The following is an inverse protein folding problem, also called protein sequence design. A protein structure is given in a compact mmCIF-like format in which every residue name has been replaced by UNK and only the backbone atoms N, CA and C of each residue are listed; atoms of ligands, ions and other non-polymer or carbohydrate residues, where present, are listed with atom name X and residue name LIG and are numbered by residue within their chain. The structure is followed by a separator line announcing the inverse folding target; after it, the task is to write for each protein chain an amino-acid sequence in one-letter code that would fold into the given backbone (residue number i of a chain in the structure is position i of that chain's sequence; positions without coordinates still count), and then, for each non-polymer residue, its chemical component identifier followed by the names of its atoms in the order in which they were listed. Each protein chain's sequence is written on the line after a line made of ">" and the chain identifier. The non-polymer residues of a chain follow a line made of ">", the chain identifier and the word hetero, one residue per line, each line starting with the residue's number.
data_IF_725376559041
#
_entry.id   IF_725376559041
#
_cell.length_a   1.000
_cell.length_b   1.000
_cell.length_c   1.000
_cell.angle_alpha   90.00
_cell.angle_beta   90.00
_cell.angle_gamma   90.00
#
_symmetry.space_group_name_H-M   'P 1'
#
loop_
_entity.id
_entity.type
_entity.pdbx_description
1 polymer ?
#
# COMPACT_ATOMS: atom_id res chain seq x y z
N UNK A 1 24.49 20.41 20.63
CA UNK A 1 23.62 19.87 19.44
C UNK A 1 22.23 20.16 19.73
N UNK A 2 21.41 21.02 19.38
CA UNK A 2 20.01 21.43 19.61
C UNK A 2 19.27 20.40 18.23
N UNK A 3 18.43 19.72 18.97
CA UNK A 3 17.69 18.85 17.70
C UNK A 3 17.50 20.23 17.15
N UNK A 4 16.96 19.08 15.37
CA UNK A 4 15.66 20.16 14.76
C UNK A 4 14.78 20.02 14.97
N UNK A 5 13.90 19.41 16.32
CA UNK A 5 12.64 19.23 16.62
C UNK A 5 12.22 20.69 16.96
N UNK A 6 13.08 22.07 17.24
CA UNK A 6 12.38 23.08 17.75
C UNK A 6 11.84 23.93 16.25
N UNK A 7 12.42 23.69 15.02
CA UNK A 7 11.34 24.39 13.83
C UNK A 7 10.17 23.59 13.23
N UNK A 8 10.00 22.22 13.43
CA UNK A 8 8.87 21.47 13.43
C UNK A 8 7.92 22.15 14.21
N UNK A 9 8.19 22.24 15.66
CA UNK A 9 7.28 22.81 16.78
C UNK A 9 6.56 24.20 16.31
N UNK A 10 7.52 25.01 15.56
CA UNK A 10 7.12 26.42 15.47
C UNK A 10 5.90 26.43 14.31
N UNK A 11 6.27 25.45 13.77
CA UNK A 11 5.42 25.21 12.10
C UNK A 11 4.21 24.52 12.56
N UNK A 12 4.01 23.67 13.51
CA UNK A 12 2.65 23.15 14.03
C UNK A 12 2.12 24.04 14.91
N UNK A 13 2.77 24.97 15.70
CA UNK A 13 2.11 25.80 16.46
C UNK A 13 1.80 26.78 15.49
N UNK A 14 1.91 27.66 14.57
CA UNK A 14 1.57 28.32 13.50
C UNK A 14 0.28 27.83 13.12
N UNK A 15 0.59 26.54 12.53
CA UNK A 15 -1.15 25.63 11.93
C UNK A 15 -1.76 26.02 12.43
N UNK A 16 -1.90 25.89 14.06
CA UNK A 16 -2.74 25.85 14.91
C UNK A 16 -3.47 27.28 15.33
N UNK A 17 -2.65 28.27 15.34
CA UNK A 17 -2.94 29.35 15.33
C UNK A 17 -3.67 30.04 14.25
N UNK A 18 -3.73 29.82 12.81
CA UNK A 18 -3.93 29.79 11.82
C UNK A 18 -5.31 28.91 11.63
N UNK A 19 -5.50 28.26 12.56
CA UNK A 19 -6.80 27.18 12.46
C UNK A 19 -7.44 27.76 12.91
N UNK A 20 -7.12 28.15 14.29
CA UNK A 20 -8.43 28.67 15.14
C UNK A 20 -8.80 30.41 14.37
N UNK A 21 -8.15 31.20 14.10
CA UNK A 21 -8.67 32.10 13.04
C UNK A 21 -9.85 31.66 12.28
N UNK A 22 -9.33 31.01 11.48
CA UNK A 22 -10.95 29.99 10.74
C UNK A 22 -12.04 29.51 11.54
N UNK A 23 -11.55 29.15 13.14
CA UNK A 23 -12.91 28.76 13.30
C UNK A 23 -12.89 27.36 13.54
N UNK A 24 -11.18 26.59 13.88
CA UNK A 24 -10.83 25.13 13.64
C UNK A 24 -10.73 24.93 14.69
N UNK A 25 -11.32 24.43 15.99
CA UNK A 25 -10.35 24.09 17.29
C UNK A 25 -9.94 22.54 17.05
N UNK A 26 -8.64 22.51 17.30
CA UNK A 26 -8.05 21.23 17.79
C UNK A 26 -8.74 20.24 19.16
N UNK A 27 -9.30 18.99 18.58
CA UNK A 27 -9.60 18.29 19.70
C UNK A 27 -8.30 17.14 20.40
N UNK A 28 -7.87 17.98 21.29
CA UNK A 28 -6.49 17.76 21.66
C UNK A 28 -6.87 16.02 22.18
N UNK A 29 -7.95 15.40 22.64
CA UNK A 29 -8.42 14.08 22.87
C UNK A 29 -8.73 13.23 21.68
N UNK A 30 -8.57 13.47 20.12
CA UNK A 30 -8.45 12.81 19.24
C UNK A 30 -7.40 13.34 18.15
N UNK A 31 -6.48 13.62 18.75
CA UNK A 31 -5.22 14.10 18.22
C UNK A 31 -4.20 13.30 18.64
N UNK A 32 -3.18 12.71 17.73
CA UNK A 32 -2.28 11.68 18.83
C UNK A 32 -0.65 12.35 17.54
N UNK A 33 0.59 11.86 18.21
CA UNK A 33 1.63 12.48 17.47
C UNK A 33 2.31 10.91 17.33
N UNK A 34 2.96 10.76 15.92
CA UNK A 34 3.77 9.96 15.95
C UNK A 34 5.32 10.48 15.85
N UNK A 35 5.93 9.47 16.29
CA UNK A 35 7.31 10.04 16.06
C UNK A 35 8.49 9.03 15.42
N UNK A 36 9.04 9.26 14.37
CA UNK A 36 10.55 8.13 14.41
C UNK A 36 11.58 8.27 15.64
N UNK A 37 11.35 8.37 17.28
CA UNK A 37 12.11 8.31 17.76
C UNK A 37 11.81 8.26 19.31
N UNK A 38 12.72 8.07 19.92
CA UNK A 38 12.25 8.15 21.61
C UNK A 38 11.55 9.54 22.18
N UNK A 39 10.39 9.45 21.86
CA UNK A 39 9.92 10.76 22.57
C UNK A 39 9.11 10.07 23.94
N UNK A 40 9.09 10.95 25.00
CA UNK A 40 8.85 10.47 26.45
C UNK A 40 7.07 11.06 26.31
N UNK A 41 7.07 12.71 26.38
CA UNK A 41 5.17 13.38 25.88
C UNK A 41 5.86 14.42 25.19
N UNK A 42 4.29 14.69 24.71
CA UNK A 42 3.88 16.20 24.07
C UNK A 42 2.83 16.82 24.77
N UNK A 43 3.36 18.08 24.81
CA UNK A 43 1.82 18.73 25.35
C UNK A 43 1.19 19.78 24.24
N UNK A 44 0.39 20.19 24.16
CA UNK A 44 -0.58 21.28 23.42
C UNK A 44 -0.90 21.75 24.25
N UNK A 45 -1.14 23.06 24.49
CA UNK A 45 -1.62 23.94 25.57
C UNK A 45 -1.59 23.42 26.70
N UNK A 46 -0.41 22.85 27.59
CA UNK A 46 -0.48 22.19 29.00
C UNK A 46 -1.24 20.84 28.81
N UNK A 47 -1.94 20.18 27.48
CA UNK A 47 -2.43 19.17 27.71
C UNK A 47 -1.80 18.15 27.06
N UNK A 48 -1.72 16.81 27.47
CA UNK A 48 -0.50 15.52 27.29
C UNK A 48 -1.37 15.12 26.02
N UNK A 49 -0.21 14.99 25.33
CA UNK A 49 -0.99 14.81 23.41
C UNK A 49 -0.56 12.86 23.78
N UNK A 50 -1.61 12.15 23.69
CA UNK A 50 -0.92 10.84 23.24
C UNK A 50 0.15 9.92 22.52
N UNK A 51 1.28 9.53 22.19
CA UNK A 51 2.07 9.28 21.21
C UNK A 51 1.53 7.31 21.00
N UNK A 52 1.86 7.42 19.55
CA UNK A 52 1.35 6.20 18.94
C UNK A 52 2.52 5.78 17.95
N UNK A 53 2.86 4.16 18.05
CA UNK A 53 3.65 3.46 17.39
C UNK A 53 3.12 3.47 15.94
N UNK A 54 1.72 3.48 15.94
CA UNK A 54 1.04 3.05 14.70
C UNK A 54 -0.26 3.70 14.74
N UNK A 55 -0.68 4.43 13.64
CA UNK A 55 -1.68 4.84 12.84
C UNK A 55 -2.36 4.34 11.90
N UNK A 56 -3.54 4.45 11.50
CA UNK A 56 -4.64 4.19 10.76
C UNK A 56 -4.64 5.77 10.23
N UNK A 57 -4.53 5.98 8.82
CA UNK A 57 -4.76 7.40 7.88
C UNK A 57 -4.94 6.75 6.75
N UNK A 58 -6.43 7.38 6.28
CA UNK A 58 -7.62 6.84 5.22
C UNK A 58 -7.34 5.34 4.75
N UNK A 59 -7.32 4.59 5.75
CA UNK A 59 -7.54 3.08 5.76
C UNK A 59 -6.28 2.30 5.71
N UNK A 60 -5.04 3.25 5.16
CA UNK A 60 -3.64 3.01 5.32
C UNK A 60 -2.95 2.94 6.75
N UNK A 61 -2.00 1.64 6.93
CA UNK A 61 -1.53 1.79 8.32
C UNK A 61 -0.35 2.59 8.26
N UNK A 62 0.03 3.24 9.15
CA UNK A 62 1.40 3.75 9.38
C UNK A 62 2.23 3.76 10.59
N UNK A 63 3.21 3.44 10.17
CA UNK A 63 4.22 2.90 11.12
C UNK A 63 5.37 4.08 11.81
N UNK A 64 5.72 4.33 13.00
CA UNK A 64 7.01 5.28 13.15
C UNK A 64 8.09 4.98 13.01
N UNK A 65 8.75 4.08 12.42
CA UNK A 65 9.65 3.72 12.00
C UNK A 65 9.73 3.55 9.89
N UNK A 66 8.84 3.88 9.88
CA UNK A 66 8.65 3.98 7.94
C UNK A 66 8.44 2.61 7.54
N UNK A 67 8.25 1.68 8.09
CA UNK A 67 8.29 0.18 7.89
C UNK A 67 6.62 0.22 7.14
N UNK A 68 6.30 -0.04 5.88
CA UNK A 68 5.78 -1.00 5.20
C UNK A 68 5.41 -1.98 5.19
N UNK A 69 5.71 -2.79 5.54
CA UNK A 69 5.77 -4.40 5.46
C UNK A 69 4.58 -4.99 6.09
N UNK A 70 4.08 -4.12 7.09
CA UNK A 70 2.86 -4.47 7.41
C UNK A 70 1.86 -4.47 7.21
N UNK A 71 1.62 -3.11 6.07
CA UNK A 71 0.63 -2.85 5.33
C UNK A 71 0.97 -3.30 4.10
N UNK A 72 1.66 -3.49 3.24
CA UNK A 72 1.77 -4.47 2.04
C UNK A 72 1.17 -5.73 2.34
N UNK A 73 1.87 -6.45 3.49
CA UNK A 73 1.08 -8.03 3.77
C UNK A 73 -0.46 -7.43 3.83
N UNK A 74 -0.83 -7.08 4.61
CA UNK A 74 -2.50 -6.51 4.94
C UNK A 74 -2.84 -6.26 3.90
N UNK A 75 -2.19 -5.48 2.72
CA UNK A 75 -3.05 -5.30 1.50
C UNK A 75 -2.64 -6.44 0.47
N UNK A 76 -1.82 -7.19 0.78
CA UNK A 76 -2.14 -8.66 -0.13
C UNK A 76 -3.43 -9.91 0.41
N UNK A 77 -3.14 -9.89 1.30
CA UNK A 77 -4.72 -10.65 2.21
C UNK A 77 -5.34 -10.18 1.73
N UNK A 78 -5.77 -8.65 1.81
CA UNK A 78 -6.91 -8.14 1.21
C UNK A 78 -7.35 -8.69 -0.01
N UNK A 79 -6.16 -8.72 -1.42
CA UNK A 79 -6.45 -8.63 -2.67
C UNK A 79 -6.99 -10.26 -2.83
N UNK A 80 -5.97 -11.53 -1.69
CA UNK A 80 -6.55 -12.45 -2.14
C UNK A 80 -8.07 -12.81 -1.59
N UNK A 81 -8.45 -12.47 -1.07
CA UNK A 81 -10.02 -11.95 -0.34
C UNK A 81 -10.39 -11.76 -1.49
N UNK A 82 -10.18 -10.33 -1.77
CA UNK A 82 -11.34 -10.12 -2.73
C UNK A 82 -11.21 -11.10 -4.33
N UNK A 83 -9.87 -11.82 -4.52
CA UNK A 83 -9.79 -12.73 -5.48
C UNK A 83 -10.37 -13.89 -5.37
N UNK A 84 -11.12 -14.19 -4.34
CA UNK A 84 -11.44 -15.67 -3.38
C UNK A 84 -13.22 -15.53 -3.75
N UNK A 85 -13.00 -14.15 -3.39
CA UNK A 85 -14.94 -14.26 -3.28
C UNK A 85 -15.61 -14.02 -4.54
N UNK A 86 -14.92 -13.46 -5.41
CA UNK A 86 -15.09 -13.56 -6.97
C UNK A 86 -14.72 -14.98 -7.50
N UNK A 87 -14.23 -15.83 -7.05
CA UNK A 87 -13.69 -17.05 -7.72
C UNK A 87 -14.84 -17.98 -8.58
N UNK A 88 -16.05 -17.84 -7.86
CA UNK A 88 -17.17 -18.34 -8.98
C UNK A 88 -17.61 -17.84 -10.43
N UNK A 89 -17.15 -16.42 -10.08
CA UNK A 89 -16.93 -15.12 -11.56
C UNK A 89 -16.07 -15.51 -12.24
N UNK A 90 -14.68 -15.31 -11.85
CA UNK A 90 -13.59 -15.52 -12.70
C UNK A 90 -13.26 -17.06 -13.42
N UNK A 91 -14.38 -18.19 -12.38
CA UNK A 91 -14.51 -19.49 -13.27
C UNK A 91 -15.68 -19.72 -14.24
N UNK A 92 -16.37 -18.94 -14.13
CA UNK A 92 -17.29 -18.94 -15.37
C UNK A 92 -16.93 -19.28 -16.89
N UNK A 93 -17.41 -19.92 -17.77
CA UNK A 93 -16.80 -19.77 -18.73
C UNK A 93 -17.50 -19.21 -19.81
N UNK A 94 -18.57 -18.47 -19.30
CA UNK A 94 -19.30 -17.59 -20.21
C UNK A 94 -18.31 -16.21 -20.53
N UNK A 95 -17.55 -16.04 -20.10
CA UNK A 95 -16.63 -14.60 -19.60
C UNK A 95 -15.42 -14.93 -20.21
N UNK A 96 -15.18 -14.60 -21.61
CA UNK A 96 -13.82 -14.45 -22.66
C UNK A 96 -12.31 -13.78 -21.56
N UNK A 97 -11.30 -14.36 -21.50
CA UNK A 97 -10.00 -13.85 -20.55
C UNK A 97 -9.85 -13.11 -20.74
N UNK A 98 -9.69 -11.79 -21.60
CA UNK A 98 -9.47 -10.63 -21.93
C UNK A 98 -10.43 -9.90 -20.67
N UNK A 99 -11.65 -10.06 -20.45
CA UNK A 99 -12.64 -9.37 -19.84
C UNK A 99 -12.41 -9.57 -18.17
N UNK A 100 -12.01 -10.76 -17.78
CA UNK A 100 -11.72 -11.57 -16.51
C UNK A 100 -10.15 -10.93 -16.10
N UNK A 101 -9.16 -10.51 -16.92
CA UNK A 101 -7.98 -9.83 -16.65
C UNK A 101 -8.58 -8.84 -16.19
N UNK A 102 -9.50 -7.59 -17.31
CA UNK A 102 -9.63 -6.55 -17.16
C UNK A 102 -10.20 -6.56 -15.67
N UNK A 103 -11.08 -6.84 -15.25
CA UNK A 103 -11.71 -7.24 -14.08
C UNK A 103 -10.79 -7.50 -12.44
N UNK A 104 -9.48 -8.45 -13.12
CA UNK A 104 -8.82 -8.53 -12.07
C UNK A 104 -8.22 -6.87 -11.99
N UNK A 105 -7.90 -6.53 -13.00
CA UNK A 105 -6.93 -5.04 -13.02
C UNK A 105 -7.69 -4.28 -12.11
N UNK A 106 -8.86 -4.13 -12.79
CA UNK A 106 -9.92 -3.08 -12.11
C UNK A 106 -10.09 -3.31 -10.54
N UNK A 107 -10.80 -4.23 -10.28
CA UNK A 107 -10.86 -4.69 -8.54
C UNK A 107 -9.96 -4.60 -7.92
N UNK A 108 -8.55 -5.95 -8.04
CA UNK A 108 -8.25 -6.62 -7.17
C UNK A 108 -7.15 -5.61 -6.95
N UNK A 109 -6.09 -5.04 -8.20
CA UNK A 109 -4.89 -4.18 -7.85
C UNK A 109 -5.41 -2.78 -7.46
N UNK A 110 -6.17 -2.19 -7.15
CA UNK A 110 -6.88 -1.22 -6.70
C UNK A 110 -6.60 -0.95 -5.09
N UNK A 111 -7.03 -2.19 -4.92
CA UNK A 111 -7.38 -2.62 -3.25
C UNK A 111 -5.77 -2.91 -2.89
N UNK A 112 -5.16 -3.66 -3.46
CA UNK A 112 -3.87 -4.16 -2.77
C UNK A 112 -3.23 -2.85 -3.21
N UNK A 113 -3.05 -1.98 -4.39
CA UNK A 113 -1.81 -0.96 -4.11
C UNK A 113 -2.52 0.54 -3.45
N UNK A 114 -3.73 0.53 -2.59
CA UNK A 114 -4.48 1.24 -2.16
C UNK A 114 -3.40 2.20 -0.80
N UNK A 115 -2.84 3.16 -1.26
CA UNK A 115 -2.01 4.32 -0.50
C UNK A 115 -0.83 3.53 -0.69
N UNK A 116 0.05 2.79 -1.65
CA UNK A 116 0.90 3.15 -1.86
C UNK A 116 1.92 3.60 -2.08
N UNK A 117 1.45 5.10 -2.30
CA UNK A 117 2.55 5.95 -2.34
C UNK A 117 2.98 6.93 -1.76
N UNK A 118 3.24 6.01 -0.19
CA UNK A 118 3.32 6.14 0.93
C UNK A 118 4.25 5.54 1.47
N UNK A 119 4.38 4.39 0.63
CA UNK A 119 5.22 2.99 0.71
C UNK A 119 6.94 3.47 0.40
N UNK A 120 8.01 2.99 1.47
CA UNK A 120 9.12 2.84 1.08
C UNK A 120 9.29 2.07 0.60
N UNK A 121 9.48 1.17 -0.27
CA UNK A 121 8.93 -0.38 -0.72
C UNK A 121 10.66 -0.97 -1.17
N UNK A 122 10.82 -2.18 -0.10
CA UNK A 122 12.18 -2.35 -0.33
C UNK A 122 12.14 -3.86 -1.08
N UNK A 123 13.28 -4.47 -1.78
CA UNK A 123 13.14 -5.38 -2.63
C UNK A 123 12.50 -6.59 -2.16
N UNK A 124 12.44 -6.86 -1.20
CA UNK A 124 11.48 -8.02 0.01
C UNK A 124 10.09 -7.78 -0.86
N UNK A 125 9.63 -6.74 -0.07
CA UNK A 125 8.22 -6.36 -0.72
C UNK A 125 7.74 -6.48 -2.04
N UNK A 126 8.88 -6.17 -2.63
CA UNK A 126 8.75 -5.87 -4.73
C UNK A 126 8.53 -7.73 -4.91
N UNK A 127 9.51 -8.45 -4.34
CA UNK A 127 9.15 -10.15 -5.02
C UNK A 127 7.69 -10.36 -3.79
N UNK A 128 7.10 -9.94 -2.80
CA UNK A 128 6.37 -10.57 -2.33
C UNK A 128 5.10 -9.77 -3.12
N UNK A 129 5.03 -8.31 -3.46
CA UNK A 129 4.03 -7.76 -4.76
C UNK A 129 4.25 -9.03 -6.06
N UNK A 130 5.10 -9.13 -6.65
CA UNK A 130 5.25 -10.05 -7.93
C UNK A 130 4.83 -11.39 -7.29
N UNK A 131 5.21 -12.11 -6.43
CA UNK A 131 4.68 -13.28 -6.00
C UNK A 131 3.07 -13.47 -6.11
N UNK A 132 2.52 -12.17 -5.47
CA UNK A 132 0.95 -12.08 -5.37
C UNK A 132 0.31 -11.77 -6.78
N UNK A 133 0.60 -10.78 -8.02
CA UNK A 133 0.32 -10.80 -8.98
C UNK A 133 0.33 -12.20 -9.88
N UNK A 134 1.85 -12.77 -9.96
CA UNK A 134 1.84 -13.96 -10.75
C UNK A 134 0.50 -14.95 -9.85
N UNK A 135 0.50 -15.21 -8.58
CA UNK A 135 -0.34 -16.16 -7.88
C UNK A 135 -2.18 -15.93 -8.56
N UNK A 136 -2.01 -14.81 -8.54
CA UNK A 136 -3.36 -14.09 -9.59
C UNK A 136 -3.66 -15.04 -10.60
N UNK A 137 -2.41 -14.64 -11.71
CA UNK A 137 -2.74 -14.97 -13.00
C UNK A 137 -2.81 -16.70 -13.26
N UNK A 138 -2.21 -17.41 -12.21
CA UNK A 138 -1.74 -18.98 -12.14
C UNK A 138 -3.81 -19.14 -11.87
N UNK A 139 -4.28 -18.30 -10.78
CA UNK A 139 -5.82 -18.67 -10.61
C UNK A 139 -6.42 -18.91 -11.52
N UNK A 140 -6.19 -17.64 -12.00
CA UNK A 140 -7.12 -17.33 -13.23
C UNK A 140 -7.00 -17.90 -14.50
N UNK A 141 -6.14 -18.22 -14.85
CA UNK A 141 -5.59 -19.05 -15.98
C UNK A 141 -5.66 -20.63 -15.97
N UNK A 142 -6.24 -20.94 -14.14
CA UNK A 142 -6.28 -22.48 -13.94
C UNK A 142 -5.46 -23.02 -14.24
N UNK A 143 -4.36 -22.53 -14.29
CA UNK A 143 -3.00 -23.47 -14.32
C UNK A 143 -2.39 -24.26 -12.94
N UNK A 144 -2.81 -26.15 -13.30
CA UNK A 144 -2.71 -26.70 -12.09
C UNK A 144 -1.13 -26.91 -11.84
N UNK A 145 -0.60 -27.00 -10.62
CA UNK A 145 0.70 -26.51 -9.83
C UNK A 145 1.34 -27.81 -10.83
N UNK A 146 1.26 -28.82 -11.23
CA UNK A 146 1.63 -30.13 -11.82
C UNK A 146 2.20 -29.54 -13.49
N UNK A 147 1.68 -28.35 -14.29
CA UNK A 147 1.50 -28.18 -15.58
C UNK A 147 3.52 -27.44 -15.88
N UNK A 148 4.17 -27.36 -14.75
CA UNK A 148 5.40 -26.75 -14.96
C UNK A 148 5.65 -25.96 -16.10
N UNK A 149 4.89 -25.04 -15.81
CA UNK A 149 4.74 -24.15 -17.13
C UNK A 149 5.73 -22.44 -15.99
N UNK A 150 6.57 -22.14 -17.12
CA UNK A 150 7.25 -21.12 -16.36
C UNK A 150 6.85 -19.53 -16.00
N UNK A 151 6.99 -18.94 -15.58
CA UNK A 151 6.50 -17.75 -15.11
C UNK A 151 6.08 -16.44 -16.52
N UNK A 152 7.79 -16.66 -16.91
CA UNK A 152 7.44 -16.07 -17.93
C UNK A 152 6.24 -16.34 -19.22
N UNK A 153 6.01 -17.26 -19.35
CA UNK A 153 4.86 -18.24 -20.13
C UNK A 153 3.66 -17.68 -19.73
N UNK A 154 2.98 -17.91 -18.53
CA UNK A 154 2.00 -17.27 -17.97
C UNK A 154 1.43 -15.64 -18.12
N UNK A 155 2.87 -14.86 -18.09
CA UNK A 155 2.45 -13.20 -18.31
C UNK A 155 2.52 -13.34 -19.45
N UNK A 156 3.16 -13.72 -20.30
CA UNK A 156 3.29 -13.59 -21.98
C UNK A 156 1.46 -13.53 -22.71
N UNK A 157 1.07 -14.87 -22.01
CA UNK A 157 -0.42 -15.39 -21.79
C UNK A 157 -1.28 -14.03 -21.55
N UNK A 158 -1.28 -13.15 -20.20
CA UNK A 158 -2.31 -12.42 -19.90
C UNK A 158 -1.85 -11.23 -20.85
N UNK A 159 -0.24 -10.61 -21.51
CA UNK A 159 -0.23 -9.56 -22.19
C UNK A 159 0.67 -9.58 -23.26
N UNK A 160 0.02 -10.32 -23.98
CA UNK A 160 1.04 -10.84 -25.35
C UNK A 160 1.82 -9.41 -25.92
N UNK A 161 1.61 -8.30 -25.87
CA UNK A 161 2.17 -7.33 -26.38
C UNK A 161 3.15 -6.51 -25.25
N UNK A 162 3.09 -6.90 -24.14
CA UNK A 162 4.01 -6.47 -22.80
C UNK A 162 5.72 -6.99 -23.17
N UNK A 163 7.04 -6.35 -23.64
CA UNK A 163 8.13 -6.95 -23.72
C UNK A 163 8.58 -7.30 -22.13
N UNK A 164 8.30 -8.17 -21.99
CA UNK A 164 8.83 -8.56 -20.92
C UNK A 164 10.24 -8.12 -20.23
N UNK A 165 10.97 -7.47 -20.20
CA UNK A 165 12.22 -7.93 -19.27
C UNK A 165 11.05 -7.65 -17.66
N UNK A 166 12.31 -9.03 -17.40
CA UNK A 166 11.58 -9.97 -16.38
C UNK A 166 12.01 -9.25 -14.89
N UNK A 167 12.04 -7.89 -14.76
CA UNK A 167 11.89 -6.89 -13.87
C UNK A 167 10.83 -5.86 -13.54
N UNK A 168 9.79 -5.57 -14.39
CA UNK A 168 8.59 -4.89 -13.85
C UNK A 168 7.40 -5.60 -14.15
N UNK A 169 6.95 -5.69 -13.04
CA UNK A 169 5.25 -5.98 -12.83
C UNK A 169 4.46 -5.28 -13.79
N UNK A 170 3.36 -5.93 -14.11
CA UNK A 170 2.52 -5.77 -14.54
C UNK A 170 1.35 -4.70 -13.34
N UNK A 171 1.87 -4.78 -12.51
CA UNK A 171 0.57 -4.34 -11.57
C UNK A 171 1.27 -3.07 -10.93
N UNK A 172 2.57 -2.62 -11.08
CA UNK A 172 3.45 -1.44 -10.94
C UNK A 172 3.05 -0.13 -12.08
N UNK A 173 2.55 0.82 -11.76
CA UNK A 173 2.23 1.90 -12.60
C UNK A 173 3.94 2.28 -12.94
N UNK A 174 4.23 2.45 -14.48
CA UNK A 174 5.54 2.89 -15.08
C UNK A 174 6.31 4.01 -14.23
N UNK A 175 5.74 4.77 -13.63
CA UNK A 175 5.87 6.08 -12.68
C UNK A 175 6.83 5.78 -11.16
N UNK A 176 6.54 4.80 -10.87
CA UNK A 176 6.92 4.22 -9.40
C UNK A 176 8.28 4.20 -8.96
N UNK A 177 8.58 4.09 -10.60
CA UNK A 177 10.27 3.17 -10.57
C UNK A 177 10.94 4.59 -9.67
N UNK A 178 10.50 5.86 -9.69
CA UNK A 178 11.51 7.00 -8.91
C UNK A 178 11.32 6.60 -7.34
N UNK A 179 10.54 5.63 -6.19
CA UNK A 179 10.17 5.19 -5.12
C UNK A 179 11.39 4.17 -4.71
N UNK A 180 11.85 3.67 -5.30
CA UNK A 180 12.65 2.63 -5.04
C UNK A 180 14.36 3.01 -4.25
N UNK A 181 14.06 3.20 -3.21
CA UNK A 181 15.52 3.60 -2.37
C UNK A 181 16.07 2.17 -2.15
#
# INVERSE_FOLDING_TARGET
>A
MTPSYGRKWRRTKQLLDESEKVGLKLKIQKTKIMASGPMTSWQIDGETVDTMAVFIFGGSKITADGDCNHEIKRRLLLGRKVMTNWDSILKSRDIMLPTTVSLVKAMVFPAVMYGCESWAIKKGECRRMNAFELWCWIRLLRVPWTARRSNQTILKEISPGCSTSAETPILWPPDTKSWLI
#
